data_IF_612927555970
#
_entry.id   IF_612927555970
#
_cell.length_a   1.000
_cell.length_b   1.000
_cell.length_c   1.000
_cell.angle_alpha   90.00
_cell.angle_beta   90.00
_cell.angle_gamma   90.00
#
_symmetry.space_group_name_H-M   'P 1'
#
loop_
_entity.id
_entity.type
_entity.pdbx_description
1 polymer ?
#
# COMPACT_ATOMS: atom_id res chain seq x y z
N UNK A 1 -26.85 -1.08 -0.83
CA UNK A 1 -25.46 -1.13 -1.21
C UNK A 1 -24.95 -1.97 -0.47
N UNK A 2 -24.68 -2.98 -1.16
CA UNK A 2 -23.98 -4.86 -0.64
C UNK A 2 -23.23 -4.94 -1.76
N UNK A 3 -22.80 -4.52 -2.77
CA UNK A 3 -22.00 -5.72 -3.67
C UNK A 3 -20.79 -4.80 -4.21
N UNK A 4 -20.56 -3.37 -3.94
CA UNK A 4 -18.87 -2.95 -3.71
C UNK A 4 -18.13 -3.00 -2.82
N UNK A 5 -17.07 -3.47 -2.95
CA UNK A 5 -16.01 -3.52 -1.80
C UNK A 5 -14.60 -3.85 -2.13
N UNK A 6 -13.70 -4.18 -1.48
CA UNK A 6 -12.09 -3.79 -1.62
C UNK A 6 -11.99 -5.76 -1.08
N UNK A 7 -10.93 -6.32 -1.50
CA UNK A 7 -10.92 -6.92 -0.66
C UNK A 7 -8.50 -6.98 -1.26
N UNK A 8 -7.79 -7.48 0.51
CA UNK A 8 -6.26 -7.72 0.20
C UNK A 8 -6.27 -8.78 -0.35
N UNK A 9 -5.12 -8.58 -1.62
CA UNK A 9 -4.51 -10.01 -2.29
C UNK A 9 -3.56 -10.34 -1.18
N UNK A 10 -2.83 -9.11 -0.97
CA UNK A 10 -1.13 -9.63 -0.37
C UNK A 10 -0.72 -8.39 0.69
N UNK A 11 -0.20 -8.51 2.00
CA UNK A 11 1.07 -7.76 2.29
C UNK A 11 1.91 -7.72 2.26
N UNK A 12 2.78 -7.04 1.89
CA UNK A 12 4.42 -6.99 1.59
C UNK A 12 4.67 -5.99 2.69
N UNK A 13 6.19 -5.86 3.49
CA UNK A 13 6.42 -5.28 4.02
C UNK A 13 8.31 -5.13 3.39
N UNK A 14 9.01 -3.83 3.77
CA UNK A 14 9.64 -4.04 3.50
C UNK A 14 11.02 -3.72 4.95
N UNK A 15 12.00 -3.95 5.27
CA UNK A 15 12.63 -3.83 6.28
C UNK A 15 13.97 -3.83 6.72
N UNK A 16 14.16 -2.62 7.32
CA UNK A 16 15.55 -1.91 7.71
C UNK A 16 16.01 -1.69 8.99
N UNK A 17 17.08 -1.70 9.46
CA UNK A 17 17.31 -1.55 10.90
C UNK A 17 16.61 -2.17 11.85
N UNK A 18 16.01 -3.14 11.49
CA UNK A 18 15.76 -4.26 12.58
C UNK A 18 14.14 -3.93 12.98
N UNK A 19 13.21 -2.98 11.82
CA UNK A 19 11.89 -2.94 12.00
C UNK A 19 11.21 -2.92 10.61
N UNK A 20 10.23 -3.00 10.06
CA UNK A 20 9.44 -2.92 8.70
C UNK A 20 9.15 -1.03 8.77
N UNK A 21 9.16 -0.74 7.43
CA UNK A 21 9.76 0.41 7.45
C UNK A 21 8.61 0.87 6.35
N UNK A 22 8.22 0.30 5.34
CA UNK A 22 7.29 0.20 4.35
C UNK A 22 6.13 -0.61 4.24
N UNK A 23 4.95 -0.50 3.78
CA UNK A 23 4.05 -1.42 3.61
C UNK A 23 3.71 -1.22 2.16
N UNK A 24 3.37 -2.11 1.50
CA UNK A 24 2.39 -2.45 0.09
C UNK A 24 1.31 -3.44 0.38
N UNK A 25 0.12 -2.92 0.23
CA UNK A 25 -1.02 -3.61 0.41
C UNK A 25 -2.15 -3.78 -0.85
N UNK A 26 -1.33 -5.03 -1.35
CA UNK A 26 -2.33 -5.15 -2.48
C UNK A 26 -3.58 -5.30 -2.40
N UNK A 27 -4.12 -4.55 -3.20
CA UNK A 27 -6.12 -4.44 -3.16
C UNK A 27 -6.40 -4.75 -4.54
N UNK A 28 -7.60 -5.21 -4.68
CA UNK A 28 -8.57 -5.19 -6.07
C UNK A 28 -10.14 -4.92 -5.72
N UNK A 29 -11.11 -4.79 -6.40
CA UNK A 29 -12.20 -4.67 -6.18
C UNK A 29 -12.45 -6.21 -5.58
N UNK A 30 -13.62 -6.22 -5.17
CA UNK A 30 -14.62 -7.99 -4.61
C UNK A 30 -15.03 -7.79 -6.72
N UNK A 31 -15.21 -8.89 -6.82
CA UNK A 31 -16.37 -9.39 -8.23
C UNK A 31 -17.19 -8.87 -8.15
N UNK A 32 -18.01 -7.88 -9.01
CA UNK A 32 -19.12 -7.59 -8.92
C UNK A 32 -19.76 -6.34 -8.10
N UNK A 33 -18.15 -5.49 -7.51
CA UNK A 33 -18.01 -4.06 -7.85
C UNK A 33 -18.59 -3.17 -8.35
N UNK A 34 -18.92 -2.24 -8.44
CA UNK A 34 -19.07 -0.96 -9.45
C UNK A 34 -17.18 -0.31 -9.04
N UNK A 35 -16.83 0.07 -9.77
CA UNK A 35 -15.84 1.18 -10.09
C UNK A 35 -15.65 2.09 -8.39
N UNK A 36 -14.14 1.72 -7.84
CA UNK A 36 -13.99 2.16 -6.71
C UNK A 36 -13.03 3.39 -6.50
N UNK A 37 -13.74 4.67 -6.60
CA UNK A 37 -12.25 5.94 -6.71
C UNK A 37 -11.62 5.77 -5.44
N UNK A 38 -10.09 5.82 -5.17
CA UNK A 38 -9.24 5.98 -4.14
C UNK A 38 -8.81 7.20 -3.56
N UNK A 39 -9.58 8.09 -4.44
CA UNK A 39 -9.19 9.97 -4.23
C UNK A 39 -9.63 9.68 -2.82
N UNK A 40 -10.75 9.34 -2.65
CA UNK A 40 -11.44 9.70 -1.07
C UNK A 40 -11.34 8.55 -0.30
N UNK A 41 -10.27 7.36 -0.55
CA UNK A 41 -10.40 6.15 0.12
C UNK A 41 -9.17 6.60 1.24
N UNK A 42 -9.85 6.07 2.49
CA UNK A 42 -8.93 6.22 3.80
C UNK A 42 -8.39 4.66 4.09
N UNK A 43 -6.99 4.79 4.41
CA UNK A 43 -6.36 3.67 5.23
C UNK A 43 -6.32 4.20 6.94
N UNK A 44 -6.67 3.26 7.37
CA UNK A 44 -6.42 3.28 9.00
C UNK A 44 -5.35 1.95 9.15
N UNK A 45 -4.32 2.02 10.11
CA UNK A 45 -3.75 0.61 10.72
C UNK A 45 -2.82 1.32 12.13
N UNK A 46 -2.77 0.43 12.67
CA UNK A 46 -2.62 0.30 13.94
C UNK A 46 -1.41 -1.14 14.26
N UNK A 47 -0.23 -0.51 15.44
CA UNK A 47 0.38 -1.69 15.69
C UNK A 47 -0.29 -2.21 17.51
N UNK A 48 -1.50 -1.29 17.94
CA UNK A 48 -1.59 -1.35 18.86
C UNK A 48 -1.56 -0.59 19.95
N UNK A 49 -0.56 0.04 19.67
CA UNK A 49 0.12 1.62 20.48
C UNK A 49 -0.19 3.13 19.93
N UNK A 50 0.40 2.81 18.40
CA UNK A 50 0.27 3.92 17.53
C UNK A 50 -1.18 4.00 16.79
N UNK A 51 -1.71 4.62 16.34
CA UNK A 51 -2.46 4.62 14.97
C UNK A 51 -2.49 5.63 14.30
N UNK A 52 -2.46 5.44 12.59
CA UNK A 52 -2.13 5.91 11.73
C UNK A 52 -3.49 5.78 10.92
N UNK A 53 -3.63 7.54 10.21
CA UNK A 53 -4.87 7.55 9.28
C UNK A 53 -4.06 8.40 8.02
N UNK A 54 -4.07 7.77 7.01
CA UNK A 54 -3.22 7.94 5.41
C UNK A 54 -4.52 8.02 4.31
N UNK A 55 -4.72 9.12 3.73
CA UNK A 55 -5.23 9.58 2.81
C UNK A 55 -4.35 9.72 1.35
N UNK A 56 -4.76 9.86 0.41
CA UNK A 56 -4.33 9.76 -1.32
C UNK A 56 -3.53 10.63 -1.79
N UNK A 57 -2.61 10.48 -1.63
CA UNK A 57 -1.07 11.98 -1.90
C UNK A 57 -0.73 11.36 -4.11
N UNK A 58 -1.66 12.15 -4.33
CA UNK A 58 -1.75 11.67 -5.48
C UNK A 58 0.42 12.08 -6.11
N UNK A 59 1.12 12.79 -5.46
CA UNK A 59 2.52 12.91 -6.08
C UNK A 59 3.30 11.80 -5.41
N UNK A 60 2.96 10.64 -5.32
CA UNK A 60 3.10 9.64 -5.11
C UNK A 60 2.33 8.60 -5.59
N UNK A 61 1.90 8.48 -6.96
CA UNK A 61 1.61 7.53 -7.88
C UNK A 61 2.61 6.76 -8.77
N UNK A 62 2.51 5.53 -9.06
CA UNK A 62 3.00 5.28 -10.07
C UNK A 62 2.52 4.23 -10.85
N UNK A 63 1.58 4.75 -12.27
CA UNK A 63 1.06 3.92 -13.22
C UNK A 63 1.76 2.82 -13.62
N UNK A 64 3.07 2.37 -13.73
CA UNK A 64 3.86 1.26 -14.29
C UNK A 64 5.09 0.98 -13.71
N UNK A 65 5.28 -0.47 -13.32
CA UNK A 65 6.14 -0.96 -12.69
C UNK A 65 7.65 -0.92 -13.70
N UNK A 66 8.59 -0.10 -14.05
CA UNK A 66 9.67 -0.51 -14.46
C UNK A 66 10.87 -0.93 -13.98
N UNK A 67 11.96 -1.55 -14.87
CA UNK A 67 13.15 -2.16 -14.43
C UNK A 67 12.76 -3.08 -13.26
N UNK A 68 12.24 -4.29 -13.72
CA UNK A 68 12.19 -5.88 -13.30
C UNK A 68 11.26 -5.84 -11.92
N UNK A 69 10.25 -4.98 -11.97
CA UNK A 69 9.01 -4.96 -11.03
C UNK A 69 8.53 -4.67 -9.67
N UNK A 70 9.66 -4.25 -9.45
CA UNK A 70 9.89 -3.99 -7.19
C UNK A 70 8.83 -2.78 -6.87
N UNK A 71 7.75 -3.29 -6.35
CA UNK A 71 6.78 -1.76 -5.74
C UNK A 71 7.53 -1.01 -4.95
N UNK A 72 8.59 -1.26 -4.13
CA UNK A 72 9.52 -0.96 -3.05
C UNK A 72 10.91 0.48 -3.85
N UNK A 73 10.81 0.06 -5.08
CA UNK A 73 12.06 0.47 -5.80
C UNK A 73 11.93 2.26 -5.92
N UNK A 74 12.66 3.09 -6.73
CA UNK A 74 13.04 3.95 -6.70
C UNK A 74 12.52 4.97 -8.02
N UNK A 75 11.33 6.00 -7.83
CA UNK A 75 11.69 6.72 -8.64
C UNK A 75 12.34 7.39 -9.23
N UNK A 76 12.38 7.71 -10.81
CA UNK A 76 13.56 7.87 -11.76
C UNK A 76 13.21 9.16 -11.36
N UNK A 77 13.97 10.16 -10.50
CA UNK A 77 13.46 11.35 -10.95
C UNK A 77 15.20 11.77 -11.82
N UNK A 78 14.80 13.05 -12.60
CA UNK A 78 15.48 13.10 -13.77
C UNK A 78 17.49 13.30 -13.34
N UNK A 79 17.15 13.29 -11.75
CA UNK A 79 18.53 13.55 -11.08
C UNK A 79 19.28 11.87 -10.96
N UNK A 80 20.73 11.89 -11.00
CA UNK A 80 21.28 10.54 -11.19
C UNK A 80 21.31 10.19 -9.64
N UNK A 81 20.18 10.45 -8.59
CA UNK A 81 20.41 9.36 -7.50
C UNK A 81 19.09 8.42 -7.21
N UNK A 82 18.94 7.38 -7.43
CA UNK A 82 17.82 5.85 -7.48
C UNK A 82 17.24 6.65 -5.70
N UNK A 83 15.64 7.33 -5.94
CA UNK A 83 15.26 7.30 -4.24
C UNK A 83 13.74 6.60 -4.48
N UNK A 84 14.38 5.86 -3.47
CA UNK A 84 12.78 4.88 -3.50
C UNK A 84 11.47 5.57 -3.46
N UNK A 85 10.78 5.23 -3.81
CA UNK A 85 9.15 5.89 -4.60
C UNK A 85 8.50 6.52 -3.34
N UNK A 86 8.70 5.67 -1.95
CA UNK A 86 8.12 6.24 -0.53
C UNK A 86 8.83 6.83 0.31
N UNK A 87 10.22 7.45 0.12
CA UNK A 87 11.04 7.65 0.61
C UNK A 87 10.50 9.22 1.34
N UNK A 88 10.15 9.91 0.56
CA UNK A 88 9.15 11.33 1.16
C UNK A 88 7.56 11.44 1.44
N UNK A 89 7.26 9.89 1.70
CA UNK A 89 5.65 9.97 1.72
C UNK A 89 5.53 10.40 2.86
N UNK A 90 4.28 11.32 3.45
CA UNK A 90 4.51 11.44 4.31
C UNK A 90 3.40 10.49 5.35
N UNK A 91 3.85 10.32 6.47
CA UNK A 91 2.99 9.48 7.00
C UNK A 91 1.29 9.43 7.25
N UNK A 92 0.60 10.46 7.33
CA UNK A 92 -0.73 11.10 7.07
C UNK A 92 -1.04 10.69 5.71
N UNK A 93 -0.07 9.90 4.93
CA UNK A 93 -0.69 9.93 3.06
C UNK A 93 -0.19 8.28 3.09
N UNK A 94 -1.10 8.08 2.20
CA UNK A 94 -0.50 6.78 1.07
C UNK A 94 -0.21 7.25 -0.53
N UNK A 95 0.42 6.36 -1.13
CA UNK A 95 1.04 6.59 -2.42
C UNK A 95 -0.18 5.59 -2.93
N UNK A 96 -0.25 4.83 -4.67
CA UNK A 96 -0.87 4.32 -5.46
C UNK A 96 0.27 3.59 -6.59
N UNK A 97 0.46 2.32 -6.43
CA UNK A 97 1.28 1.84 -7.44
C UNK A 97 0.44 0.81 -8.36
N UNK A 98 0.43 1.04 -9.73
CA UNK A 98 -0.63 -0.13 -10.59
C UNK A 98 0.21 -1.35 -10.77
N UNK A 99 -0.10 -2.11 -10.42
CA UNK A 99 0.29 -3.44 -10.92
C UNK A 99 -0.11 -3.98 -11.98
N UNK A 100 -1.80 -4.19 -12.25
CA UNK A 100 -2.54 -4.90 -13.14
C UNK A 100 -3.63 -3.59 -13.68
N UNK A 101 -3.90 -2.89 -14.65
CA UNK A 101 -4.64 -2.19 -15.16
C UNK A 101 -5.11 -1.79 -16.60
N UNK A 102 -5.95 -2.68 -16.96
CA UNK A 102 -6.35 -3.39 -18.16
C UNK A 102 -7.02 -2.13 -19.45
N UNK A 103 -7.70 -1.53 -18.29
CA UNK A 103 -8.37 -0.35 -19.47
C UNK A 103 -8.03 0.96 -18.94
N UNK A 104 -6.89 1.50 -18.48
CA UNK A 104 -6.24 2.73 -18.20
C UNK A 104 -7.34 3.41 -17.13
N UNK A 105 -8.06 2.63 -16.16
CA UNK A 105 -8.63 3.56 -15.42
C UNK A 105 -8.16 3.91 -14.19
N UNK A 106 -7.70 3.73 -13.74
CA UNK A 106 -6.33 3.82 -12.32
C UNK A 106 -5.57 4.96 -13.21
N UNK A 107 -5.82 5.88 -13.05
CA UNK A 107 -4.80 7.45 -12.98
C UNK A 107 -4.40 7.83 -12.09
N UNK A 108 -3.26 9.26 -11.90
CA UNK A 108 -2.78 10.00 -10.62
C UNK A 108 -3.77 10.88 -10.52
N UNK A 109 -4.82 11.22 -11.11
CA UNK A 109 -5.72 12.22 -10.51
C UNK A 109 -7.09 11.50 -10.83
N UNK A 110 -7.75 10.60 -11.65
CA UNK A 110 -8.55 9.89 -11.22
C UNK A 110 -8.36 8.20 -10.89
N UNK A 111 -7.46 7.77 -9.87
CA UNK A 111 -7.10 6.80 -9.10
C UNK A 111 -8.56 5.71 -9.07
N UNK A 112 -9.25 5.53 -10.12
CA UNK A 112 -10.39 4.42 -10.07
C UNK A 112 -10.05 3.26 -10.24
N UNK A 113 -10.74 2.06 -9.29
CA UNK A 113 -10.17 0.85 -10.18
C UNK A 113 -11.15 -0.10 -10.24
N UNK A 114 -11.35 -0.88 -11.13
CA UNK A 114 -12.71 -1.64 -11.23
C UNK A 114 -12.43 -3.48 -11.84
N UNK A 115 -13.00 -3.70 -12.79
CA UNK A 115 -12.96 -5.20 -12.15
C UNK A 115 -11.45 -6.49 -12.84
N UNK A 116 -10.70 -6.77 -11.93
CA UNK A 116 -9.51 -7.21 -12.85
C UNK A 116 -8.25 -6.08 -12.61
N UNK A 117 -8.77 -5.19 -11.18
CA UNK A 117 -7.31 -4.28 -11.35
C UNK A 117 -6.82 -4.62 -10.12
N UNK A 118 -5.63 -4.07 -10.17
CA UNK A 118 -4.93 -5.00 -8.83
C UNK A 118 -4.15 -3.67 -8.78
N UNK A 119 -4.09 -3.19 -7.53
CA UNK A 119 -2.81 -1.90 -7.51
C UNK A 119 -2.61 -2.23 -5.41
N UNK A 120 -1.42 -1.11 -5.27
CA UNK A 120 -0.61 -1.58 -4.55
C UNK A 120 -0.83 -0.14 -3.83
N UNK A 121 -1.69 -0.34 -2.04
CA UNK A 121 -1.36 0.70 -1.70
C UNK A 121 -0.04 0.98 -0.72
N UNK A 122 0.24 2.02 -0.71
CA UNK A 122 1.89 2.09 -0.52
C UNK A 122 1.98 3.04 0.75
N UNK A 123 2.74 3.02 1.96
CA UNK A 123 2.44 3.15 3.37
C UNK A 123 4.25 3.76 3.77
N UNK A 124 4.62 5.14 4.32
CA UNK A 124 5.97 5.00 5.34
C UNK A 124 5.12 4.89 6.56
N UNK A 125 5.67 3.81 7.28
CA UNK A 125 5.52 3.62 8.84
C UNK A 125 6.73 3.78 9.43
N UNK A 126 7.80 4.17 9.02
CA UNK A 126 9.29 4.18 9.49
C UNK A 126 8.93 4.61 10.87
N UNK A 127 8.56 5.94 10.84
CA UNK A 127 8.73 7.03 11.96
C UNK A 127 7.19 6.83 12.89
N UNK A 128 5.90 5.93 12.29
CA UNK A 128 4.89 6.02 12.97
C UNK A 128 4.48 5.21 13.65
N UNK A 129 4.35 3.68 13.38
CA UNK A 129 4.28 2.78 13.52
C UNK A 129 5.54 2.13 14.09
N UNK A 130 5.88 1.17 14.90
CA UNK A 130 6.94 0.25 15.63
C UNK A 130 6.72 -1.00 15.42
N UNK A 131 7.04 -1.27 14.15
CA UNK A 131 7.13 -2.65 13.59
C UNK A 131 7.91 -3.73 13.67
N UNK A 132 8.52 -3.99 14.51
CA UNK A 132 9.39 -4.81 15.16
C UNK A 132 8.97 -6.14 15.27
N UNK A 133 9.75 -7.21 15.52
CA UNK A 133 9.28 -8.74 15.33
C UNK A 133 8.47 -8.93 16.50
N UNK A 134 7.53 -10.08 15.95
CA UNK A 134 6.14 -10.46 16.72
C UNK A 134 5.21 -9.36 17.00
N UNK A 135 5.10 -7.72 16.63
CA UNK A 135 3.98 -7.18 16.34
C UNK A 135 2.90 -7.46 15.58
N UNK A 136 1.98 -7.32 16.44
CA UNK A 136 0.50 -7.54 15.67
C UNK A 136 0.23 -6.00 14.95
N UNK A 137 0.15 -6.32 13.78
CA UNK A 137 -0.94 -5.23 13.26
C UNK A 137 -2.45 -5.46 12.90
N UNK A 138 -2.97 -4.19 12.59
CA UNK A 138 -4.39 -4.53 12.15
C UNK A 138 -4.73 -3.03 11.36
N UNK A 139 -5.45 -2.96 10.63
CA UNK A 139 -6.35 -2.13 9.93
C UNK A 139 -6.88 -2.52 8.23
N UNK A 140 -7.27 -1.25 8.06
CA UNK A 140 -8.58 -1.31 7.21
C UNK A 140 -8.19 -0.03 5.55
N UNK A 141 -8.15 -0.45 4.45
CA UNK A 141 -8.63 0.16 3.64
C UNK A 141 -9.92 0.42 3.28
N UNK A 142 -10.58 1.94 4.27
CA UNK A 142 -11.60 1.75 3.62
C UNK A 142 -12.26 2.78 2.18
N UNK A 143 -13.04 2.42 1.20
CA UNK A 143 -13.39 3.29 0.35
C UNK A 143 -14.93 4.10 0.74
N UNK A 144 -14.99 5.07 -0.54
CA UNK A 144 -15.77 6.23 -0.14
C UNK A 144 -16.74 5.21 0.73
N UNK A 145 -17.71 4.47 -1.04
CA UNK A 145 -18.58 3.37 -0.92
C UNK A 145 -18.08 2.05 -0.64
N UNK A 146 -18.87 0.94 -0.07
CA UNK A 146 -18.71 -0.09 -0.38
C UNK A 146 -17.74 -0.86 1.09
N UNK A 147 -17.65 -2.56 1.43
CA UNK A 147 -16.98 -3.27 2.08
C UNK A 147 -15.24 -2.36 2.23
N UNK A 148 -14.72 -2.24 3.18
CA UNK A 148 -13.56 -1.85 3.47
C UNK A 148 -12.40 -3.53 3.15
N UNK A 149 -11.29 -3.33 3.18
CA UNK A 149 -10.58 -4.31 2.91
C UNK A 149 -9.88 -4.94 4.19
N UNK A 150 -9.90 -5.55 4.63
CA UNK A 150 -9.08 -5.48 6.09
C UNK A 150 -7.72 -6.06 6.25
N UNK A 151 -6.90 -5.32 6.93
CA UNK A 151 -5.70 -5.85 7.01
C UNK A 151 -5.69 -6.27 8.77
N UNK A 152 -4.57 -7.86 8.36
CA UNK A 152 -4.25 -8.16 9.99
C UNK A 152 -3.35 -9.19 9.95
N UNK A 153 -1.83 -9.10 10.08
CA UNK A 153 -0.90 -9.59 10.54
C UNK A 153 0.05 -9.52 11.50
N UNK A 154 0.74 -10.67 12.01
CA UNK A 154 1.69 -10.66 12.82
C UNK A 154 2.89 -10.77 12.64
N UNK A 155 3.82 -9.93 12.31
CA UNK A 155 5.12 -9.43 11.73
C UNK A 155 6.06 -10.70 12.93
N UNK A 156 7.02 -11.25 11.83
CA UNK A 156 7.84 -12.67 11.94
C UNK A 156 8.58 -12.37 13.15
N UNK A 157 9.00 -13.66 13.54
CA UNK A 157 9.78 -13.39 14.95
C UNK A 157 11.53 -12.75 14.41
N UNK A 158 11.54 -12.85 12.99
CA UNK A 158 13.05 -12.39 13.06
C UNK A 158 12.81 -11.70 11.90
N UNK A 159 13.83 -10.71 11.39
CA UNK A 159 13.94 -10.18 10.36
C UNK A 159 15.58 -10.40 9.71
N UNK A 160 15.74 -11.14 8.35
CA UNK A 160 16.88 -11.67 7.71
C UNK A 160 17.17 -10.23 7.30
N UNK A 161 18.88 -10.02 7.47
CA UNK A 161 19.49 -9.29 6.77
C UNK A 161 19.36 -9.20 5.41
N UNK A 162 19.61 -10.59 5.38
CA UNK A 162 19.63 -11.46 3.64
C UNK A 162 18.28 -11.20 2.85
N UNK A 163 17.19 -10.51 3.16
CA UNK A 163 15.76 -10.60 2.71
C UNK A 163 15.33 -9.32 2.93
N UNK A 164 15.30 -8.13 2.63
CA UNK A 164 14.41 -6.81 2.49
C UNK A 164 13.11 -6.66 2.69
N UNK A 165 12.36 -7.64 1.80
CA UNK A 165 11.28 -7.55 1.17
C UNK A 165 10.69 -8.53 2.04
N UNK A 166 9.50 -8.76 2.91
CA UNK A 166 9.17 -9.83 3.17
C UNK A 166 7.29 -9.63 3.15
N UNK A 167 6.83 -11.37 2.87
CA UNK A 167 5.50 -11.31 2.78
C UNK A 167 4.88 -11.67 4.19
N UNK A 168 3.30 -11.15 4.36
CA UNK A 168 2.49 -10.78 5.72
C UNK A 168 1.67 -11.24 5.89
N UNK A 169 0.88 -10.98 4.78
CA UNK A 169 -0.61 -11.61 4.59
C UNK A 169 -0.95 -12.02 3.16
#
# INVERSE_FOLDING_TARGET
QVASGLQVIRVLGNHSGGKINWLAVLISPNAGSAPIDLSQATVMITDGTHKVIAKYNSTFFNGTLKNGGSIFEAKYNNTTALKPLFDDLPATAFGIVVLQDADTSCSKDTPVINKGDIVAICLNVSNTLNLKPRTKVTGAVIPEFGAPAVISFTTPATYLDTQHIIELQ
#
